data_IF_461630360910
#
_entry.id   IF_461630360910
#
_cell.length_a   1.000
_cell.length_b   1.000
_cell.length_c   1.000
_cell.angle_alpha   90.00
_cell.angle_beta   90.00
_cell.angle_gamma   90.00
#
_symmetry.space_group_name_H-M   'P 1'
#
loop_
_entity.id
_entity.type
_entity.pdbx_description
1 polymer ?
#
# COMPACT_ATOMS: atom_id res chain seq x y z
N UNK A 1 -79.29 -7.78 -47.42
CA UNK A 1 -78.43 -8.93 -46.77
C UNK A 1 -76.99 -8.78 -47.30
N UNK A 2 -77.08 -8.59 -48.66
CA UNK A 2 -75.49 -8.25 -49.37
C UNK A 2 -74.58 -7.70 -49.23
N UNK A 3 -75.46 -6.25 -48.75
CA UNK A 3 -75.02 -4.66 -48.72
C UNK A 3 -74.24 -4.61 -47.30
N UNK A 4 -74.99 -5.15 -46.24
CA UNK A 4 -74.43 -5.86 -44.97
C UNK A 4 -73.13 -6.61 -44.69
N UNK A 5 -73.34 -7.72 -45.41
CA UNK A 5 -71.93 -8.33 -45.98
C UNK A 5 -70.92 -7.90 -46.13
N UNK A 6 -71.00 -7.04 -47.16
CA UNK A 6 -69.57 -6.28 -48.34
C UNK A 6 -69.07 -5.55 -46.38
N UNK A 7 -70.19 -4.42 -46.07
CA UNK A 7 -69.63 -3.63 -45.06
C UNK A 7 -68.93 -4.31 -43.94
N UNK A 8 -69.36 -5.32 -43.31
CA UNK A 8 -69.17 -5.87 -42.55
C UNK A 8 -67.49 -6.43 -42.77
N UNK A 9 -67.19 -7.11 -43.99
CA UNK A 9 -66.17 -7.56 -44.78
C UNK A 9 -65.20 -6.27 -45.02
N UNK A 10 -65.66 -5.23 -45.09
CA UNK A 10 -64.89 -4.12 -45.60
C UNK A 10 -64.36 -3.48 -44.00
N UNK A 11 -65.05 -3.36 -42.77
CA UNK A 11 -64.94 -3.51 -41.28
C UNK A 11 -63.76 -3.98 -40.88
N UNK A 12 -64.09 -5.54 -41.60
CA UNK A 12 -62.79 -6.25 -40.88
C UNK A 12 -61.24 -6.38 -41.45
N UNK A 13 -61.49 -6.77 -42.75
CA UNK A 13 -60.22 -6.05 -43.56
C UNK A 13 -59.29 -4.42 -42.83
N UNK A 14 -60.02 -3.37 -42.57
CA UNK A 14 -59.88 -2.24 -42.36
C UNK A 14 -59.44 -2.70 -40.66
N UNK A 15 -59.84 -2.94 -39.93
CA UNK A 15 -59.39 -3.33 -38.45
C UNK A 15 -58.20 -4.53 -38.89
N UNK A 16 -58.31 -5.37 -39.40
CA UNK A 16 -56.68 -6.28 -39.69
C UNK A 16 -55.62 -5.50 -40.04
N UNK A 17 -55.90 -4.11 -41.35
CA UNK A 17 -54.67 -3.26 -41.58
C UNK A 17 -54.48 -2.60 -40.29
N UNK A 18 -55.13 -1.90 -39.94
CA UNK A 18 -54.73 -0.96 -38.50
C UNK A 18 -54.07 -2.08 -37.63
N UNK A 19 -54.81 -2.75 -37.15
CA UNK A 19 -53.89 -3.99 -36.03
C UNK A 19 -52.36 -4.40 -36.54
N UNK A 20 -52.48 -4.68 -37.85
CA UNK A 20 -51.12 -4.67 -38.46
C UNK A 20 -50.18 -3.69 -38.47
N UNK A 21 -50.59 -2.23 -38.77
CA UNK A 21 -50.01 -1.42 -39.09
C UNK A 21 -49.18 -1.01 -37.04
N UNK A 22 -50.59 -1.06 -36.21
CA UNK A 22 -49.81 -0.66 -34.94
C UNK A 22 -48.92 -1.78 -34.14
N UNK A 23 -48.96 -2.96 -34.58
CA UNK A 23 -48.67 -4.13 -34.19
C UNK A 23 -46.88 -3.98 -34.69
N UNK A 24 -46.82 -3.71 -35.77
CA UNK A 24 -45.28 -3.52 -36.73
C UNK A 24 -44.84 -2.58 -35.93
N UNK A 25 -45.62 -0.93 -35.71
CA UNK A 25 -45.07 0.64 -35.62
C UNK A 25 -44.26 -0.23 -33.57
N UNK A 26 -45.31 -0.93 -33.53
CA UNK A 26 -44.36 -1.11 -31.45
C UNK A 26 -43.77 -2.01 -31.69
N UNK A 27 -43.66 -3.19 -32.31
CA UNK A 27 -42.30 -4.00 -32.57
C UNK A 27 -41.10 -3.71 -33.06
N UNK A 28 -41.24 -3.09 -33.92
CA UNK A 28 -40.22 -2.18 -34.00
C UNK A 28 -38.67 -1.53 -33.08
N UNK A 29 -39.86 -0.91 -32.55
CA UNK A 29 -39.19 0.29 -31.66
C UNK A 29 -38.51 -0.65 -30.99
N UNK A 30 -39.55 -2.06 -30.12
CA UNK A 30 -38.49 -2.72 -29.22
C UNK A 30 -37.66 -3.45 -29.42
N UNK A 31 -38.10 -3.72 -30.78
CA UNK A 31 -36.55 -4.65 -31.57
C UNK A 31 -35.41 -3.62 -31.60
N UNK A 32 -35.88 -2.54 -31.70
CA UNK A 32 -34.63 -1.47 -31.59
C UNK A 32 -33.75 -1.37 -30.15
N UNK A 33 -34.38 -1.53 -29.13
CA UNK A 33 -33.99 -1.54 -27.92
C UNK A 33 -33.63 -2.36 -27.33
N UNK A 34 -34.05 -3.61 -28.14
CA UNK A 34 -33.37 -4.77 -27.42
C UNK A 34 -32.03 -5.40 -28.22
N UNK A 35 -32.05 -4.74 -29.31
CA UNK A 35 -30.49 -4.90 -30.45
C UNK A 35 -29.16 -4.01 -29.33
N UNK A 36 -29.90 -3.04 -29.51
CA UNK A 36 -28.98 -1.89 -28.81
C UNK A 36 -28.38 -2.54 -26.99
N UNK A 37 -30.15 -3.17 -26.60
CA UNK A 37 -29.22 -3.53 -25.41
C UNK A 37 -28.52 -4.81 -25.89
N UNK A 38 -28.18 -5.70 -26.56
CA UNK A 38 -27.24 -6.82 -27.25
C UNK A 38 -25.99 -5.99 -27.41
N UNK A 39 -25.94 -5.05 -27.99
CA UNK A 39 -24.68 -4.28 -28.39
C UNK A 39 -24.03 -3.84 -26.66
N UNK A 40 -24.55 -3.54 -26.06
CA UNK A 40 -23.79 -3.45 -24.30
C UNK A 40 -23.69 -4.33 -24.25
N UNK A 41 -24.30 -5.59 -23.91
CA UNK A 41 -23.94 -7.19 -23.54
C UNK A 41 -22.41 -7.48 -24.19
N UNK A 42 -22.30 -6.96 -25.68
CA UNK A 42 -20.76 -6.83 -26.08
C UNK A 42 -19.93 -5.83 -25.73
N UNK A 43 -20.21 -5.25 -24.56
CA UNK A 43 -18.74 -4.36 -24.43
C UNK A 43 -19.30 -2.87 -25.20
N UNK A 44 -20.33 -2.87 -26.35
CA UNK A 44 -20.11 -1.16 -26.98
C UNK A 44 -21.60 -0.84 -26.23
N UNK A 45 -20.96 0.47 -25.16
CA UNK A 45 -22.10 1.47 -24.22
C UNK A 45 -21.76 2.51 -25.17
N UNK A 46 -23.40 2.96 -26.44
CA UNK A 46 -23.69 3.67 -26.73
C UNK A 46 -25.20 4.23 -26.72
N UNK A 47 -25.68 5.44 -26.89
CA UNK A 47 -26.94 5.74 -26.04
C UNK A 47 -27.96 5.45 -27.92
N UNK A 48 -29.06 5.07 -27.47
CA UNK A 48 -29.80 5.91 -28.58
C UNK A 48 -30.50 6.98 -28.59
N UNK A 49 -30.89 7.24 -30.21
CA UNK A 49 -31.69 8.65 -30.03
C UNK A 49 -32.68 8.97 -29.48
N UNK A 50 -32.67 10.34 -28.67
CA UNK A 50 -33.83 10.55 -28.07
C UNK A 50 -35.45 10.51 -28.82
N UNK A 51 -36.37 9.75 -27.87
CA UNK A 51 -37.40 9.30 -28.34
C UNK A 51 -38.58 10.05 -28.92
N UNK A 52 -38.68 10.40 -30.21
CA UNK A 52 -39.89 11.15 -30.66
C UNK A 52 -41.27 11.34 -29.76
N UNK A 53 -41.56 10.60 -28.85
CA UNK A 53 -42.31 10.29 -28.67
C UNK A 53 -42.80 9.85 -26.96
N UNK A 54 -43.33 10.79 -26.42
CA UNK A 54 -43.37 10.33 -24.70
C UNK A 54 -44.65 9.57 -24.25
N UNK A 55 -44.12 8.07 -25.05
CA UNK A 55 -44.94 6.75 -24.51
C UNK A 55 -43.77 5.74 -23.51
N UNK A 56 -44.63 4.96 -22.84
CA UNK A 56 -43.59 3.75 -22.08
C UNK A 56 -42.75 3.64 -22.90
N UNK A 57 -42.50 2.81 -23.89
CA UNK A 57 -40.72 2.85 -24.81
C UNK A 57 -40.14 4.10 -24.89
N UNK A 58 -40.67 5.56 -24.87
CA UNK A 58 -39.41 6.44 -24.49
C UNK A 58 -39.03 5.96 -23.59
N UNK A 59 -39.74 6.30 -22.35
CA UNK A 59 -39.66 6.22 -20.61
C UNK A 59 -38.50 5.13 -21.14
N UNK A 60 -38.19 3.71 -21.62
CA UNK A 60 -37.54 2.58 -21.81
C UNK A 60 -36.64 3.25 -22.43
N UNK A 61 -36.21 4.40 -23.35
CA UNK A 61 -35.13 4.14 -24.21
C UNK A 61 -34.58 5.85 -23.36
N UNK A 62 -35.04 6.28 -22.45
CA UNK A 62 -34.57 7.21 -21.44
C UNK A 62 -33.61 6.79 -20.25
N UNK A 63 -34.36 5.50 -19.88
CA UNK A 63 -33.69 4.81 -18.45
C UNK A 63 -32.43 4.07 -19.13
N UNK A 64 -32.51 3.35 -20.97
CA UNK A 64 -31.35 2.62 -21.75
C UNK A 64 -30.38 3.63 -21.07
N UNK A 65 -30.96 5.03 -21.85
CA UNK A 65 -29.71 6.36 -21.94
C UNK A 65 -28.95 6.54 -20.81
N UNK A 66 -29.81 6.44 -19.61
CA UNK A 66 -29.60 7.03 -18.31
C UNK A 66 -28.52 6.03 -17.78
N UNK A 67 -29.07 4.58 -17.72
CA UNK A 67 -28.18 3.34 -17.29
C UNK A 67 -26.99 3.35 -18.00
N UNK A 68 -26.74 3.58 -19.34
CA UNK A 68 -25.35 3.54 -20.53
C UNK A 68 -24.81 4.72 -19.79
N UNK A 69 -25.11 5.47 -19.87
CA UNK A 69 -24.23 7.04 -19.77
C UNK A 69 -23.71 6.58 -18.28
N UNK A 70 -24.57 6.43 -17.17
CA UNK A 70 -23.94 6.06 -15.64
C UNK A 70 -23.01 4.74 -15.51
N UNK A 71 -23.20 3.97 -16.42
CA UNK A 71 -22.04 2.85 -16.63
C UNK A 71 -20.58 3.50 -17.66
N UNK A 72 -20.96 4.09 -18.00
CA UNK A 72 -19.35 4.52 -18.88
C UNK A 72 -18.99 6.23 -18.11
N UNK A 73 -19.61 6.58 -16.84
CA UNK A 73 -18.72 7.26 -15.72
C UNK A 73 -18.21 6.09 -14.83
N UNK A 74 -18.97 4.97 -14.31
CA UNK A 74 -18.09 4.21 -13.64
C UNK A 74 -17.09 3.64 -13.99
N UNK A 75 -17.38 3.29 -15.19
CA UNK A 75 -16.01 2.63 -16.20
C UNK A 75 -14.95 3.62 -15.77
N UNK A 76 -15.05 5.05 -16.59
CA UNK A 76 -13.66 5.92 -16.54
C UNK A 76 -13.62 6.25 -14.93
N UNK A 77 -14.56 6.40 -13.86
CA UNK A 77 -14.15 6.77 -12.68
C UNK A 77 -13.60 5.29 -12.09
N UNK A 78 -13.47 4.17 -12.09
CA UNK A 78 -12.92 3.01 -11.94
C UNK A 78 -11.48 3.06 -12.64
N UNK A 79 -11.03 2.96 -13.83
CA UNK A 79 -10.08 3.36 -14.43
C UNK A 79 -9.18 4.15 -14.09
N UNK A 80 -9.37 5.61 -13.38
CA UNK A 80 -8.95 6.80 -12.46
C UNK A 80 -8.43 6.22 -11.75
N UNK A 81 -9.51 5.88 -10.98
CA UNK A 81 -9.30 4.99 -9.68
C UNK A 81 -8.14 4.03 -9.32
N UNK A 82 -7.77 3.12 -10.66
CA UNK A 82 -7.00 2.19 -10.62
C UNK A 82 -5.62 2.82 -10.88
N UNK A 83 -5.77 3.66 -11.95
CA UNK A 83 -4.14 4.48 -12.03
C UNK A 83 -3.59 5.25 -10.79
N UNK A 84 -4.79 6.28 -10.61
CA UNK A 84 -4.41 6.67 -8.92
C UNK A 84 -3.34 5.37 -7.98
N UNK A 85 -4.31 4.46 -7.76
CA UNK A 85 -3.29 3.17 -6.66
C UNK A 85 -2.04 3.06 -7.80
N UNK A 86 -2.32 2.63 -8.70
CA UNK A 86 -0.74 1.97 -9.45
C UNK A 86 0.15 3.30 -9.54
N UNK A 87 -0.03 4.49 -9.41
CA UNK A 87 0.88 5.66 -9.18
C UNK A 87 1.50 5.56 -7.70
N UNK A 88 0.34 5.47 -6.92
CA UNK A 88 0.24 5.29 -5.29
C UNK A 88 1.39 4.33 -4.95
N UNK A 89 1.05 2.71 -5.26
CA UNK A 89 1.79 1.89 -5.29
C UNK A 89 3.26 2.26 -5.79
N UNK A 90 3.42 2.00 -6.89
CA UNK A 90 4.54 2.96 -7.24
C UNK A 90 5.54 4.01 -6.49
N UNK A 91 4.67 5.04 -6.12
CA UNK A 91 5.81 5.78 -5.31
C UNK A 91 6.51 5.37 -3.81
N UNK A 92 4.89 4.60 -3.38
CA UNK A 92 5.44 3.28 -2.19
C UNK A 92 6.73 2.45 -2.53
N UNK A 93 6.72 1.96 -3.50
CA UNK A 93 8.01 1.40 -4.06
C UNK A 93 8.96 1.87 -4.27
N UNK A 94 9.08 2.79 -4.74
CA UNK A 94 10.24 4.28 -4.69
C UNK A 94 10.59 4.64 -3.44
N UNK A 95 9.75 5.00 -2.52
CA UNK A 95 10.06 5.15 -1.22
C UNK A 95 10.51 4.64 -0.61
N UNK A 96 10.82 2.78 -0.69
CA UNK A 96 11.76 1.55 -0.21
C UNK A 96 13.09 1.85 -0.21
N UNK A 97 13.36 2.55 -1.81
CA UNK A 97 14.83 3.09 -1.59
C UNK A 97 15.22 4.05 -1.09
N UNK A 98 16.07 4.36 -0.27
CA UNK A 98 15.96 5.44 0.53
C UNK A 98 17.86 6.27 -0.22
N UNK A 99 17.31 6.95 -0.94
CA UNK A 99 18.73 7.54 -2.31
C UNK A 99 19.69 8.49 -1.43
N UNK A 100 19.45 9.01 -0.51
CA UNK A 100 20.56 9.34 0.95
C UNK A 100 21.50 8.21 0.99
N UNK A 101 20.82 7.38 1.66
CA UNK A 101 21.93 6.23 2.21
C UNK A 101 22.69 6.05 1.10
N UNK A 102 21.90 5.47 -0.24
CA UNK A 102 22.76 4.85 -1.36
C UNK A 102 23.67 5.79 -1.86
N UNK A 103 23.49 6.97 -1.98
CA UNK A 103 24.05 8.31 -2.41
C UNK A 103 25.47 8.00 -1.39
N UNK A 104 25.38 7.83 0.12
CA UNK A 104 26.56 8.07 1.54
C UNK A 104 26.91 7.31 0.99
N UNK A 105 26.52 6.03 0.81
CA UNK A 105 27.20 4.65 0.93
C UNK A 105 28.09 4.50 -0.41
N UNK A 106 27.54 4.78 -1.56
CA UNK A 106 28.61 5.31 -3.07
C UNK A 106 29.62 5.70 -2.80
N UNK A 107 29.52 7.04 -2.31
CA UNK A 107 31.19 8.50 -1.79
C UNK A 107 31.79 7.44 -1.09
N UNK A 108 31.20 6.79 0.39
CA UNK A 108 32.14 5.84 0.68
C UNK A 108 32.58 4.71 0.37
N UNK A 109 32.40 4.23 -0.70
CA UNK A 109 32.98 2.93 -1.15
C UNK A 109 34.28 4.05 -1.98
N UNK A 110 33.41 4.56 -2.86
CA UNK A 110 34.54 5.37 -3.76
C UNK A 110 35.90 6.31 -3.27
N UNK A 111 35.55 6.38 -1.92
CA UNK A 111 36.65 6.98 -1.03
C UNK A 111 37.23 6.08 -0.50
N UNK A 112 37.35 4.91 0.24
CA UNK A 112 37.84 3.76 0.19
C UNK A 112 38.20 2.79 -0.99
N UNK A 113 38.31 3.28 -2.08
CA UNK A 113 38.58 2.31 -3.32
C UNK A 113 39.94 4.08 -3.46
N UNK A 114 39.96 4.88 -2.91
CA UNK A 114 40.87 5.58 -3.54
C UNK A 114 41.91 5.67 -2.62
N UNK A 115 41.87 5.51 -1.73
CA UNK A 115 42.42 5.16 -0.52
C UNK A 115 43.46 3.54 -0.88
N UNK A 116 43.25 2.70 -1.97
CA UNK A 116 43.47 1.71 -1.92
C UNK A 116 42.89 0.17 -0.91
N UNK A 117 41.86 0.54 -0.36
CA UNK A 117 40.85 -0.30 0.73
C UNK A 117 40.23 -1.14 -0.15
N UNK A 118 41.28 -2.06 -1.05
CA UNK A 118 40.16 -2.81 -1.89
C UNK A 118 39.56 -4.06 -1.00
N UNK A 119 40.01 -4.44 0.14
CA UNK A 119 39.04 -5.60 1.12
C UNK A 119 37.95 -5.25 1.80
N UNK A 120 37.95 -3.61 1.99
CA UNK A 120 36.78 -3.07 2.47
C UNK A 120 35.79 -2.61 1.36
N UNK A 121 36.28 -2.19 0.26
CA UNK A 121 35.24 -2.02 -1.26
C UNK A 121 34.58 -3.10 -1.18
N UNK A 122 35.19 -4.47 -1.12
CA UNK A 122 34.26 -5.60 -1.58
C UNK A 122 34.02 -5.73 -0.48
N UNK A 123 33.41 -5.37 0.76
CA UNK A 123 32.89 -5.49 2.13
C UNK A 123 31.68 -5.04 1.63
N UNK A 124 31.98 -3.72 1.28
CA UNK A 124 30.70 -2.65 1.72
C UNK A 124 29.92 -2.60 0.61
N UNK A 125 30.65 -3.05 -0.77
CA UNK A 125 29.67 -3.39 -2.12
C UNK A 125 28.88 -4.77 -1.02
N UNK A 126 29.56 -5.93 -0.91
CA UNK A 126 28.32 -7.00 -0.95
C UNK A 126 27.99 -6.85 -0.03
N UNK A 127 27.81 -6.00 1.14
CA UNK A 127 26.78 -5.71 2.20
C UNK A 127 25.81 -4.77 1.44
N UNK A 128 26.10 -3.74 0.79
CA UNK A 128 25.12 -3.11 -0.35
C UNK A 128 24.29 -3.75 -0.84
N UNK A 129 24.42 -4.87 -1.65
CA UNK A 129 23.91 -5.89 -2.71
C UNK A 129 23.40 -6.74 -1.69
N UNK A 130 23.70 -7.32 -0.13
CA UNK A 130 22.51 -7.88 0.52
C UNK A 130 21.54 -7.00 1.29
N UNK A 131 22.08 -5.97 1.08
CA UNK A 131 20.43 -5.21 1.85
C UNK A 131 19.68 -5.06 0.95
N UNK A 132 19.58 -4.40 -0.38
CA UNK A 132 19.01 -4.31 -1.42
C UNK A 132 18.09 -5.60 -1.97
N UNK A 133 18.82 -6.66 -1.79
CA UNK A 133 18.39 -7.49 -2.22
C UNK A 133 16.99 -8.13 -1.14
N UNK A 134 17.29 -7.62 0.08
CA UNK A 134 16.48 -7.85 1.11
C UNK A 134 15.08 -7.11 1.03
N UNK A 135 15.74 -5.84 1.31
CA UNK A 135 15.20 -4.62 0.46
C UNK A 135 13.64 -4.86 -0.27
N UNK A 136 14.12 -5.12 -1.63
CA UNK A 136 13.78 -4.95 -2.69
C UNK A 136 13.12 -6.78 -3.26
N UNK A 137 13.02 -7.75 -2.23
CA UNK A 137 12.48 -8.91 -2.31
C UNK A 137 10.84 -8.62 -2.31
N UNK A 138 10.59 -9.07 -3.84
CA UNK A 138 9.06 -8.53 -4.52
C UNK A 138 8.02 -9.17 -4.05
N UNK A 139 7.85 -10.03 -3.20
CA UNK A 139 6.71 -11.44 -3.40
C UNK A 139 5.94 -11.30 -2.36
N UNK A 140 6.85 -10.82 -1.20
CA UNK A 140 6.07 -10.93 0.04
C UNK A 140 5.98 -9.29 1.03
N UNK A 141 4.42 -8.74 1.44
CA UNK A 141 4.86 -7.71 2.06
C UNK A 141 5.11 -7.97 3.47
N UNK A 142 5.32 -9.21 4.38
CA UNK A 142 5.50 -9.48 5.44
C UNK A 142 7.00 -10.61 5.56
N UNK A 143 7.77 -10.11 6.71
CA UNK A 143 8.86 -10.70 6.61
C UNK A 143 9.16 -11.97 7.85
N UNK A 144 10.22 -12.23 8.56
CA UNK A 144 10.33 -13.07 9.66
C UNK A 144 10.91 -12.09 10.64
N UNK A 145 10.89 -12.12 11.69
CA UNK A 145 11.60 -11.22 12.65
C UNK A 145 13.31 -11.76 12.65
N UNK A 146 13.77 -12.67 12.11
CA UNK A 146 14.95 -13.12 11.87
C UNK A 146 16.01 -12.38 10.75
N UNK A 147 14.59 -12.18 9.45
CA UNK A 147 14.76 -11.17 8.33
C UNK A 147 15.07 -9.58 8.33
N UNK A 148 14.55 -9.41 9.88
CA UNK A 148 14.53 -8.07 9.73
C UNK A 148 15.45 -7.53 10.85
N UNK A 149 16.31 -8.71 11.66
CA UNK A 149 17.11 -8.28 12.42
C UNK A 149 17.97 -8.71 11.14
N UNK A 150 18.49 -9.15 10.46
CA UNK A 150 19.46 -9.28 9.92
C UNK A 150 19.60 -8.06 8.85
N UNK A 151 18.44 -7.44 8.20
CA UNK A 151 18.37 -6.33 7.45
C UNK A 151 19.08 -5.19 8.37
N UNK A 152 18.31 -4.92 9.31
CA UNK A 152 18.89 -4.01 10.26
C UNK A 152 20.87 -3.94 10.88
N UNK A 153 21.36 -5.63 10.93
CA UNK A 153 22.38 -5.71 11.37
C UNK A 153 23.41 -5.49 10.26
N UNK A 154 22.91 -5.47 8.79
CA UNK A 154 23.64 -5.05 7.96
C UNK A 154 23.50 -3.62 7.41
N UNK A 155 22.36 -2.99 7.89
CA UNK A 155 22.49 -1.27 7.57
C UNK A 155 23.36 -0.61 8.66
N UNK A 156 23.37 -1.17 9.74
CA UNK A 156 24.60 -0.92 10.88
C UNK A 156 26.26 -1.46 10.43
N UNK A 157 26.62 -2.55 9.29
CA UNK A 157 27.70 -2.92 9.36
C UNK A 157 28.36 -1.20 8.34
N UNK A 158 27.53 -1.35 7.14
CA UNK A 158 27.46 -0.47 5.96
C UNK A 158 27.69 0.91 6.74
N UNK A 159 26.85 1.34 8.11
CA UNK A 159 27.11 2.70 8.69
C UNK A 159 28.32 2.42 9.73
N UNK A 160 28.61 1.54 10.38
CA UNK A 160 29.98 1.22 10.99
C UNK A 160 31.39 1.62 10.36
N UNK A 161 31.44 1.15 8.90
CA UNK A 161 32.35 1.74 7.64
C UNK A 161 32.34 2.72 7.36
N UNK A 162 31.13 3.98 7.55
CA UNK A 162 31.27 5.28 7.58
C UNK A 162 31.62 6.25 8.21
N UNK A 163 30.95 5.55 9.76
CA UNK A 163 31.30 6.00 10.83
C UNK A 163 32.35 5.49 11.82
N UNK A 164 33.07 4.89 11.35
CA UNK A 164 34.68 4.71 12.30
C UNK A 164 34.41 3.50 13.17
N UNK A 165 33.31 2.59 13.14
CA UNK A 165 32.53 1.98 14.37
C UNK A 165 32.12 2.60 15.67
N UNK A 166 31.18 3.25 15.42
CA UNK A 166 30.81 4.54 15.98
C UNK A 166 29.67 3.61 16.70
N UNK A 167 29.04 2.58 16.55
CA UNK A 167 27.40 2.12 16.57
C UNK A 167 28.00 1.19 17.07
N UNK A 168 27.71 0.32 18.63
CA UNK A 168 27.33 -0.73 18.79
C UNK A 168 26.22 -1.53 18.81
N UNK A 169 25.80 -2.80 18.51
CA UNK A 169 25.00 -3.38 18.28
C UNK A 169 24.94 -4.62 18.55
N UNK A 170 23.48 -4.89 19.68
CA UNK A 170 23.16 -5.94 20.49
C UNK A 170 22.13 -6.39 20.17
N UNK A 171 21.80 -7.59 19.43
CA UNK A 171 20.11 -8.62 19.49
C UNK A 171 20.50 -9.60 20.24
N UNK A 172 19.97 -9.02 21.47
CA UNK A 172 19.48 -10.67 22.06
C UNK A 172 17.36 -11.17 21.95
N UNK A 173 17.67 -11.75 20.79
CA UNK A 173 16.07 -12.09 20.82
C UNK A 173 16.27 -13.26 20.72
N UNK A 174 15.69 -14.51 21.36
CA UNK A 174 15.22 -15.43 21.34
C UNK A 174 14.94 -16.25 20.52
N UNK A 175 15.79 -17.53 20.01
CA UNK A 175 15.46 -17.90 18.39
C UNK A 175 14.14 -18.74 18.31
N UNK A 176 13.41 -18.91 19.64
CA UNK A 176 12.02 -19.15 19.02
C UNK A 176 11.22 -18.17 18.56
N UNK A 177 11.66 -17.07 18.34
CA UNK A 177 11.05 -15.67 17.92
C UNK A 177 11.00 -15.61 16.65
N UNK A 178 12.36 -16.31 16.15
CA UNK A 178 12.93 -15.17 15.01
C UNK A 178 12.00 -15.64 13.92
N UNK A 179 11.32 -16.83 13.83
CA UNK A 179 10.47 -17.67 12.67
C UNK A 179 9.19 -17.11 12.66
N UNK A 180 9.10 -15.69 13.66
CA UNK A 180 7.38 -14.77 13.30
C UNK A 180 7.76 -14.21 12.84
N UNK A 181 6.40 -13.88 12.20
CA UNK A 181 5.83 -12.99 11.05
C UNK A 181 6.13 -11.61 11.69
N UNK A 182 6.57 -10.31 10.66
CA UNK A 182 6.24 -9.06 10.75
C UNK A 182 6.45 -8.60 9.96
N UNK A 183 5.88 -7.22 9.67
CA UNK A 183 5.48 -6.58 8.56
C UNK A 183 7.67 -6.05 7.79
N UNK A 184 7.71 -6.14 6.95
CA UNK A 184 9.26 -5.89 6.09
C UNK A 184 8.86 -4.35 6.44
N UNK A 185 10.61 -3.84 6.85
CA UNK A 185 10.93 -2.53 7.05
C UNK A 185 10.49 -2.10 8.28
N UNK A 186 9.87 -2.63 9.24
CA UNK A 186 9.15 -2.38 10.75
C UNK A 186 10.65 -1.70 11.25
N UNK A 187 11.85 -2.75 11.72
CA UNK A 187 12.69 -1.95 12.45
C UNK A 187 13.87 -1.11 11.70
N UNK A 188 13.84 -1.28 10.72
CA UNK A 188 15.43 -0.10 9.92
C UNK A 188 14.39 1.32 10.16
N UNK A 189 13.45 1.81 9.80
CA UNK A 189 13.06 3.18 10.54
C UNK A 189 13.49 3.33 11.73
N UNK A 190 13.36 2.68 12.58
CA UNK A 190 13.74 3.33 14.36
C UNK A 190 14.81 2.28 14.54
N UNK A 191 15.67 2.01 13.67
CA UNK A 191 17.33 1.69 13.88
C UNK A 191 17.53 3.48 12.98
N UNK A 192 17.08 3.72 12.31
CA UNK A 192 17.65 4.43 11.15
C UNK A 192 17.77 5.71 11.97
N UNK A 193 16.72 6.52 12.89
CA UNK A 193 16.17 7.49 13.71
C UNK A 193 17.45 6.98 15.25
N UNK A 194 17.23 6.14 15.51
CA UNK A 194 17.95 5.39 17.07
C UNK A 194 20.00 6.87 16.26
N UNK A 195 20.05 5.61 15.11
CA UNK A 195 21.29 6.18 14.76
C UNK A 195 21.62 7.66 14.14
N UNK A 196 20.84 8.05 13.77
CA UNK A 196 21.07 9.55 12.76
C UNK A 196 20.85 10.48 14.01
N UNK A 197 19.61 10.43 14.96
CA UNK A 197 19.12 11.05 15.82
C UNK A 197 18.90 10.93 16.85
N UNK A 198 19.52 9.52 17.42
CA UNK A 198 20.44 9.60 18.67
C UNK A 198 21.80 9.80 18.74
N UNK A 199 22.10 8.66 18.24
CA UNK A 199 23.74 8.16 18.36
C UNK A 199 24.47 9.48 17.66
N UNK A 200 24.61 9.75 16.54
CA UNK A 200 25.29 10.95 15.70
C UNK A 200 24.96 12.37 16.22
N UNK A 201 24.33 12.23 17.03
CA UNK A 201 24.09 13.81 17.42
C UNK A 201 24.40 14.00 19.35
N UNK A 202 25.09 12.76 19.60
CA UNK A 202 25.71 12.85 20.88
C UNK A 202 27.18 12.88 20.41
N UNK A 203 27.83 13.92 22.01
CA UNK A 203 29.15 14.84 21.37
C UNK A 203 30.21 13.91 20.87
N UNK A 204 30.45 12.59 21.35
CA UNK A 204 31.29 11.90 20.43
C UNK A 204 30.87 10.69 19.44
N UNK A 205 29.76 11.09 19.16
CA UNK A 205 29.42 10.26 18.12
C UNK A 205 29.42 8.54 18.12
N UNK A 206 29.45 8.02 18.98
CA UNK A 206 29.29 6.98 19.60
C UNK A 206 28.00 6.63 20.64
N UNK A 207 27.36 5.31 20.41
CA UNK A 207 26.88 4.40 21.34
C UNK A 207 26.22 2.92 20.79
N UNK A 208 25.19 2.68 21.84
CA UNK A 208 24.59 1.28 21.95
C UNK A 208 23.11 1.53 21.42
N UNK A 209 23.16 0.35 20.71
CA UNK A 209 21.95 0.27 20.19
C UNK A 209 21.12 -1.69 20.69
N UNK A 210 20.16 -1.74 21.24
CA UNK A 210 20.07 -2.70 21.85
C UNK A 210 18.80 -3.50 21.26
N UNK A 211 18.44 -4.60 20.80
CA UNK A 211 17.38 -5.24 20.08
C UNK A 211 17.54 -6.59 20.82
N UNK A 212 15.95 -6.13 21.85
CA UNK A 212 15.47 -7.38 22.88
C UNK A 212 14.17 -8.08 22.62
N UNK A 213 13.76 -9.00 22.90
CA UNK A 213 12.44 -9.36 21.90
C UNK A 213 11.94 -10.48 23.26
N UNK A 214 10.59 -10.85 23.45
CA UNK A 214 9.92 -11.47 23.97
C UNK A 214 8.38 -11.84 23.73
N UNK A 215 7.73 -13.02 24.29
CA UNK A 215 6.85 -12.98 24.36
C UNK A 215 5.31 -12.88 25.49
N UNK A 216 4.79 -11.93 25.30
CA UNK A 216 3.38 -11.61 25.95
C UNK A 216 2.25 -12.13 25.75
N UNK A 217 1.63 -12.70 26.76
CA UNK A 217 0.32 -13.60 26.30
C UNK A 217 0.62 -14.14 24.65
N UNK A 218 -0.47 -13.79 23.87
CA UNK A 218 -0.46 -13.89 22.78
C UNK A 218 0.15 -13.01 21.51
N UNK A 219 1.02 -11.99 22.03
CA UNK A 219 1.73 -10.89 21.46
C UNK A 219 3.11 -11.30 21.56
N UNK A 220 4.08 -10.99 20.76
CA UNK A 220 5.59 -10.59 20.49
C UNK A 220 5.79 -8.86 20.73
N UNK A 221 6.62 -8.96 21.89
CA UNK A 221 7.07 -7.14 22.02
C UNK A 221 8.82 -7.31 21.33
N UNK A 222 8.83 -6.57 20.90
CA UNK A 222 10.41 -6.37 20.62
C UNK A 222 10.78 -4.97 20.97
N UNK A 223 11.49 -4.56 21.85
CA UNK A 223 12.41 -3.46 22.43
C UNK A 223 13.12 -3.19 21.72
N UNK A 224 13.84 -1.69 21.07
CA UNK A 224 15.07 -1.12 20.31
C UNK A 224 15.04 0.14 21.57
N UNK A 225 16.16 0.04 21.93
CA UNK A 225 16.78 1.00 22.83
C UNK A 225 18.28 1.45 22.50
N UNK A 226 18.44 2.73 22.54
CA UNK A 226 19.64 3.40 22.58
C UNK A 226 20.55 4.29 23.38
N UNK A 227 21.36 4.49 23.62
CA UNK A 227 21.83 5.52 24.75
C UNK A 227 21.89 6.96 24.55
N UNK A 228 21.72 7.40 22.97
CA UNK A 228 21.66 9.13 22.19
C UNK A 228 21.15 9.78 23.06
N UNK A 229 21.05 10.91 22.20
CA UNK A 229 20.65 12.47 23.34
C UNK A 229 19.06 11.90 23.73
N UNK A 230 18.53 11.37 23.26
CA UNK A 230 16.79 11.02 23.49
C UNK A 230 16.39 12.25 22.96
N UNK A 231 14.72 12.14 23.37
CA UNK A 231 13.88 13.07 22.98
C UNK A 231 13.04 13.64 23.12
N UNK A 232 12.80 15.27 23.44
CA UNK A 232 12.49 15.82 24.33
C UNK A 232 10.73 15.78 24.36
N UNK A 233 10.56 15.95 25.75
CA UNK A 233 8.89 15.22 25.69
C UNK A 233 7.89 15.85 24.52
N UNK A 234 8.01 17.27 24.29
CA UNK A 234 7.21 17.99 22.93
C UNK A 234 7.34 17.33 21.75
N UNK A 235 8.39 16.92 21.53
CA UNK A 235 8.62 16.26 19.99
C UNK A 235 8.21 14.35 20.12
N UNK A 236 8.35 14.22 21.39
CA UNK A 236 7.86 12.89 21.43
C UNK A 236 5.88 12.67 21.05
N UNK A 237 5.69 13.75 22.00
CA UNK A 237 3.99 13.92 21.70
C UNK A 237 3.30 13.80 20.29
N UNK A 238 4.40 14.23 19.44
CA UNK A 238 3.99 14.33 18.00
C UNK A 238 4.48 13.35 16.90
N UNK A 239 5.47 12.34 17.37
CA UNK A 239 5.88 11.34 16.48
C UNK A 239 5.01 10.30 16.37
N UNK A 240 4.44 10.29 16.66
CA UNK A 240 3.14 9.12 16.52
C UNK A 240 1.87 9.51 15.84
N UNK A 241 1.50 11.35 16.08
CA UNK A 241 0.31 11.58 15.86
C UNK A 241 0.73 12.16 14.39
N UNK A 242 1.66 11.98 13.37
CA UNK A 242 2.09 12.23 12.12
C UNK A 242 1.85 14.21 11.88
N UNK A 243 1.50 14.99 13.32
CA UNK A 243 1.74 16.21 13.12
C UNK A 243 2.85 17.05 13.40
N UNK A 244 3.44 17.56 12.09
CA UNK A 244 4.70 18.11 11.85
C UNK A 244 5.52 17.41 10.82
N UNK A 245 5.42 16.44 10.48
CA UNK A 245 5.64 15.82 9.17
C UNK A 245 6.09 16.58 8.03
N UNK A 246 5.27 17.75 7.73
CA UNK A 246 6.10 18.42 6.95
C UNK A 246 7.06 19.55 7.28
N UNK A 247 7.85 19.48 8.54
CA UNK A 247 8.64 20.93 8.83
C UNK A 247 10.23 20.06 9.24
N UNK A 248 10.00 19.07 9.65
CA UNK A 248 11.28 18.22 9.92
C UNK A 248 11.83 17.06 9.00
N UNK A 249 12.36 17.00 8.39
CA UNK A 249 13.00 16.36 7.33
C UNK A 249 13.07 14.58 7.04
N UNK A 250 11.41 14.26 6.64
CA UNK A 250 11.96 12.91 6.13
C UNK A 250 11.42 11.70 7.35
N UNK A 251 12.15 11.69 8.30
CA UNK A 251 12.36 10.74 9.30
C UNK A 251 11.47 10.27 9.87
N UNK A 252 10.49 11.40 10.38
CA UNK A 252 9.30 10.87 11.39
C UNK A 252 8.26 10.59 10.80
N UNK A 253 7.93 10.49 9.17
CA UNK A 253 7.53 10.45 8.84
C UNK A 253 7.10 8.70 8.42
N UNK A 254 8.73 8.13 8.31
CA UNK A 254 8.60 6.81 8.00
C UNK A 254 8.48 6.25 9.53
N UNK A 255 8.57 6.58 10.42
CA UNK A 255 8.10 6.07 12.12
C UNK A 255 6.65 6.18 11.93
N UNK A 256 6.03 7.42 11.45
CA UNK A 256 4.52 7.37 11.62
C UNK A 256 4.15 6.35 10.86
N UNK A 257 4.40 6.38 9.62
CA UNK A 257 3.78 5.51 8.28
C UNK A 257 4.37 3.64 9.21
N UNK A 258 4.96 3.42 9.42
CA UNK A 258 5.18 2.13 10.72
C UNK A 258 4.62 1.76 11.70
N UNK A 259 4.47 2.87 11.86
CA UNK A 259 2.98 2.72 13.47
C UNK A 259 1.67 2.52 12.47
N UNK A 260 1.24 3.72 11.92
CA UNK A 260 -0.14 3.21 11.39
C UNK A 260 -0.43 2.02 10.71
N UNK A 261 1.10 1.46 10.05
CA UNK A 261 0.96 0.00 9.23
C UNK A 261 0.53 -0.99 10.13
N UNK A 262 1.11 -0.50 10.75
CA UNK A 262 0.54 -1.89 12.10
C UNK A 262 -0.04 -1.97 12.80
N UNK A 263 -1.01 -0.77 13.26
CA UNK A 263 -2.50 -0.51 13.56
C UNK A 263 -3.39 -1.31 12.17
N UNK A 264 -3.55 -0.67 10.97
CA UNK A 264 -4.06 -1.34 9.90
C UNK A 264 -3.71 -2.69 9.86
N UNK A 265 -2.84 -3.34 10.14
CA UNK A 265 -2.80 -4.99 9.63
C UNK A 265 -3.36 -5.59 10.99
N UNK A 266 -3.23 -4.76 12.58
CA UNK A 266 -3.24 -5.97 13.51
C UNK A 266 -4.71 -4.95 14.30
N UNK A 267 -4.58 -3.87 13.86
CA UNK A 267 -5.91 -3.38 15.35
C UNK A 267 -4.94 -2.12 15.71
N UNK A 268 -6.27 -1.06 16.58
CA UNK A 268 -5.44 -0.06 17.16
C UNK A 268 -4.37 -0.32 18.68
N UNK A 269 -4.50 -1.57 18.96
CA UNK A 269 -3.70 -1.75 20.27
C UNK A 269 -2.38 -2.71 19.80
N UNK A 270 -2.02 -2.33 18.51
CA UNK A 270 -0.83 -2.80 18.04
C UNK A 270 -0.17 -1.36 17.58
N UNK A 271 0.92 -1.67 17.32
CA UNK A 271 1.91 -0.43 16.70
C UNK A 271 3.49 0.08 17.45
N UNK A 272 3.97 0.98 17.68
CA UNK A 272 5.03 1.44 18.54
C UNK A 272 4.44 2.56 19.42
N UNK A 273 5.20 2.09 21.07
CA UNK A 273 4.79 3.27 21.67
C UNK A 273 6.59 3.61 22.17
N UNK A 274 6.88 4.63 22.47
CA UNK A 274 8.09 5.60 22.92
C UNK A 274 8.19 6.18 24.24
N UNK A 275 9.58 5.57 24.95
CA UNK A 275 9.87 6.21 25.92
C UNK A 275 11.39 7.01 25.82
N UNK A 276 11.35 8.17 26.32
CA UNK A 276 12.62 8.90 25.91
C UNK A 276 12.71 10.04 27.50
N UNK A 277 13.80 10.53 27.71
CA UNK A 277 13.95 11.34 28.51
C UNK A 277 15.54 12.08 27.64
N UNK A 278 15.90 13.39 27.31
CA UNK A 278 16.94 14.73 27.60
C UNK A 278 18.01 13.96 27.38
N UNK A 279 19.27 13.12 27.29
CA UNK A 279 20.60 12.97 27.50
C UNK A 279 20.31 11.56 28.43
N UNK A 280 19.16 10.39 28.16
CA UNK A 280 18.59 9.15 28.26
C UNK A 280 19.30 8.24 27.43
N UNK A 281 18.68 8.27 26.50
CA UNK A 281 18.31 7.39 24.83
C UNK A 281 17.06 7.19 24.74
N UNK A 282 16.93 6.35 24.04
CA UNK A 282 15.40 6.36 23.64
C UNK A 282 15.32 4.79 23.41
N UNK A 283 14.13 4.31 24.14
CA UNK A 283 13.74 2.99 24.20
C UNK A 283 12.12 2.94 23.00
N UNK A 284 12.04 1.97 22.08
CA UNK A 284 10.79 1.86 21.30
C UNK A 284 10.65 0.42 21.31
N UNK A 285 8.86 0.09 21.95
CA UNK A 285 8.51 -0.89 21.54
C UNK A 285 7.42 -0.97 20.74
N UNK A 286 7.59 -2.36 20.26
CA UNK A 286 6.86 -2.61 19.05
C UNK A 286 5.88 -4.03 19.58
N UNK A 287 4.82 -3.52 19.51
CA UNK A 287 3.40 -4.66 20.07
C UNK A 287 3.31 -5.40 18.68
N UNK A 288 3.24 -6.76 18.23
CA UNK A 288 2.92 -7.44 17.36
C UNK A 288 1.88 -8.85 17.79
N UNK A 289 1.08 -9.20 17.08
CA UNK A 289 0.71 -10.84 17.19
C UNK A 289 1.35 -11.71 17.07
N UNK A 290 1.55 -12.99 17.85
CA UNK A 290 2.70 -13.61 17.69
C UNK A 290 1.68 -14.76 16.10
N UNK A 291 2.01 -14.47 15.22
CA UNK A 291 2.02 -15.54 13.75
C UNK A 291 3.17 -16.32 13.87
N UNK A 292 3.21 -17.36 13.59
CA UNK A 292 3.95 -17.86 13.24
C UNK A 292 4.01 -17.96 11.33
N UNK A 293 5.15 -17.80 10.85
CA UNK A 293 5.36 -18.67 9.06
C UNK A 293 4.56 -19.91 8.67
N UNK A 294 3.10 -19.89 8.38
CA UNK A 294 2.91 -20.83 7.86
C UNK A 294 3.43 -20.91 6.43
N UNK A 295 3.49 -21.96 5.19
CA UNK A 295 3.96 -21.66 4.24
C UNK A 295 2.64 -21.87 2.92
N UNK A 296 1.42 -21.64 4.11
CA UNK A 296 0.75 -21.05 3.22
C UNK A 296 -0.30 -19.96 3.42
N UNK A 297 -0.19 -19.13 2.12
CA UNK A 297 -0.63 -17.44 1.80
C UNK A 297 -1.90 -17.46 2.37
N UNK A 298 -3.03 -17.96 2.93
CA UNK A 298 -4.10 -17.95 3.47
C UNK A 298 -4.40 -17.01 4.48
N UNK A 299 -3.99 -16.50 5.09
CA UNK A 299 -4.13 -15.70 6.40
C UNK A 299 -3.74 -14.45 6.09
N UNK A 300 -3.35 -13.92 4.75
CA UNK A 300 -3.53 -12.44 4.02
C UNK A 300 -4.94 -11.68 4.34
N UNK A 301 -5.34 -10.49 5.26
CA UNK A 301 -6.35 -10.27 5.14
C UNK A 301 -6.41 -9.58 3.37
N UNK A 302 -7.61 -9.77 2.85
CA UNK A 302 -8.61 -9.52 1.92
C UNK A 302 -7.97 -8.43 0.94
N UNK A 303 -7.37 -7.32 1.47
CA UNK A 303 -7.26 -5.99 0.93
C UNK A 303 -5.35 -6.30 0.17
N UNK A 304 -4.63 -7.42 0.59
CA UNK A 304 -3.70 -7.34 -0.05
C UNK A 304 -3.68 -8.58 -0.61
N UNK A 305 -4.41 -9.04 -1.26
CA UNK A 305 -4.53 -10.50 -2.10
C UNK A 305 -4.96 -9.58 -3.71
N UNK A 306 -3.60 -9.39 -4.13
CA UNK A 306 -3.65 -9.18 -5.53
C UNK A 306 -2.09 -9.53 -6.00
#
# INVERSE_FOLDING_TARGET
QVQYVLMYLGFLVFALVLAHFMSHSITNRISSVIHQMSKVRKGTLSPMDSPEYHDEIGDLIDTYNYMTRKMDQLMTDQAKAAEELRIAEFRSLQAQINPHFLYNTMDMINWLAQQGRTDEVSRAVQSLSRFYKLTLSRKQSISTIYREAEHVSIYLQIQNMRYHDSITFVSDIPDELMEYQIPKLTLQPIIENSVLHGILETADKTGTIVLTGWMEDSDIVLLISDDGIGIAAEQLATILSGEGASSSGGTNIAVYNTHRRLQILYGSDYGLSYTSNPGQGTEVEIRIPARKHSATLDSIPPLYRK
#
